data_IF_754750679852
#
_entry.id   IF_754750679852
#
_cell.length_a   1.000
_cell.length_b   1.000
_cell.length_c   1.000
_cell.angle_alpha   90.00
_cell.angle_beta   90.00
_cell.angle_gamma   90.00
#
_symmetry.space_group_name_H-M   'P 1'
#
loop_
_entity.id
_entity.type
_entity.pdbx_description
1 polymer ?
#
# COMPACT_ATOMS: atom_id res chain seq x y z
N UNK A 1 -31.66 40.50 -57.80
CA UNK A 1 -31.69 39.41 -58.28
C UNK A 1 -32.26 39.08 -57.05
N UNK A 2 -32.97 38.68 -57.15
CA UNK A 2 -33.24 37.87 -55.90
C UNK A 2 -33.53 36.90 -55.12
N UNK A 3 -33.00 36.28 -54.11
CA UNK A 3 -33.24 34.91 -53.29
C UNK A 3 -34.18 34.26 -53.13
N UNK A 4 -34.03 32.86 -53.83
CA UNK A 4 -35.38 31.93 -53.75
C UNK A 4 -35.65 31.42 -52.34
N UNK A 5 -36.75 31.33 -52.11
CA UNK A 5 -37.65 31.27 -50.88
C UNK A 5 -37.36 29.62 -50.21
N UNK A 6 -37.40 29.82 -48.67
CA UNK A 6 -36.55 28.69 -48.25
C UNK A 6 -38.14 27.64 -48.07
N UNK A 7 -37.95 26.45 -47.66
CA UNK A 7 -38.64 25.36 -48.00
C UNK A 7 -39.07 25.88 -45.93
N UNK A 8 -40.47 25.17 -46.39
CA UNK A 8 -41.27 24.82 -44.62
C UNK A 8 -40.69 24.18 -43.56
N UNK A 9 -40.88 24.96 -42.68
CA UNK A 9 -40.01 24.13 -41.29
C UNK A 9 -41.35 23.50 -41.38
N UNK A 10 -41.30 21.85 -41.16
CA UNK A 10 -42.02 20.73 -40.64
C UNK A 10 -41.44 20.69 -39.20
N UNK A 11 -42.24 21.31 -38.19
CA UNK A 11 -41.85 21.16 -36.23
C UNK A 11 -42.72 19.39 -36.35
N UNK A 12 -41.83 18.62 -36.56
CA UNK A 12 -42.00 17.46 -36.05
C UNK A 12 -41.88 17.00 -34.54
N UNK A 13 -41.98 18.14 -33.64
CA UNK A 13 -41.62 18.40 -32.24
C UNK A 13 -42.86 17.79 -31.68
N UNK A 14 -43.87 16.65 -32.09
CA UNK A 14 -44.76 15.96 -31.30
C UNK A 14 -44.66 14.51 -31.72
N UNK A 15 -43.72 13.73 -31.75
CA UNK A 15 -43.50 12.43 -31.83
C UNK A 15 -42.20 11.73 -31.71
N UNK A 16 -42.06 12.53 -29.86
CA UNK A 16 -41.03 11.74 -29.18
C UNK A 16 -41.74 10.70 -28.58
N UNK A 17 -41.62 9.47 -29.05
CA UNK A 17 -42.24 8.53 -28.46
C UNK A 17 -41.51 8.33 -26.75
N UNK A 18 -41.90 8.69 -26.10
CA UNK A 18 -41.37 8.43 -24.61
C UNK A 18 -41.16 6.70 -24.47
N UNK A 19 -39.88 6.28 -25.20
CA UNK A 19 -39.14 5.01 -24.59
C UNK A 19 -39.07 5.04 -22.63
N UNK A 20 -39.89 4.39 -22.42
CA UNK A 20 -39.26 4.34 -20.92
C UNK A 20 -37.80 3.89 -20.66
N UNK A 21 -37.30 4.59 -20.12
CA UNK A 21 -36.30 4.16 -19.68
C UNK A 21 -36.30 3.38 -18.55
N UNK A 22 -36.15 2.14 -18.89
CA UNK A 22 -36.27 0.87 -18.08
C UNK A 22 -34.75 1.22 -17.19
N UNK A 23 -35.11 1.89 -16.00
CA UNK A 23 -34.03 2.33 -15.00
C UNK A 23 -33.82 0.64 -14.71
N UNK A 24 -32.19 -0.13 -15.89
CA UNK A 24 -32.52 -1.46 -14.98
C UNK A 24 -31.64 -1.76 -13.69
N UNK A 25 -31.88 -2.05 -12.75
CA UNK A 25 -31.19 -2.32 -11.63
C UNK A 25 -30.06 -2.82 -12.13
N UNK A 26 -29.60 -3.90 -12.93
CA UNK A 26 -28.33 -4.26 -13.69
C UNK A 26 -27.15 -3.21 -14.21
N UNK A 27 -27.53 -1.59 -14.39
CA UNK A 27 -26.65 -0.88 -14.60
C UNK A 27 -26.17 0.17 -13.61
N UNK A 28 -26.17 -0.28 -12.26
CA UNK A 28 -25.89 0.37 -11.22
C UNK A 28 -25.43 -0.80 -10.17
N UNK A 29 -24.18 -0.64 -9.80
CA UNK A 29 -23.61 -1.85 -8.28
C UNK A 29 -24.76 -1.20 -6.97
N UNK A 30 -25.86 -1.65 -6.80
CA UNK A 30 -26.25 -1.38 -5.67
C UNK A 30 -25.46 -1.05 -4.31
N UNK A 31 -25.72 -0.33 -3.20
CA UNK A 31 -25.49 0.01 -2.10
C UNK A 31 -25.50 -1.14 -1.39
N UNK A 32 -24.50 -1.59 -0.68
CA UNK A 32 -23.91 -2.64 0.26
C UNK A 32 -22.88 -3.36 0.51
N UNK A 33 -22.06 -4.53 1.04
CA UNK A 33 -21.29 -4.95 1.21
C UNK A 33 -20.54 -5.78 0.28
N UNK A 34 -19.63 -5.64 -0.54
CA UNK A 34 -19.28 -6.87 -1.51
C UNK A 34 -17.81 -7.29 -1.28
N UNK A 35 -17.39 -8.63 -1.89
CA UNK A 35 -16.18 -9.00 -2.02
C UNK A 35 -15.75 -8.53 -3.38
N UNK A 36 -14.92 -8.99 -3.72
CA UNK A 36 -13.68 -8.38 -5.09
C UNK A 36 -14.50 -9.49 -6.08
N UNK A 37 -14.84 -10.33 -5.61
CA UNK A 37 -15.28 -11.27 -6.75
C UNK A 37 -17.13 -10.77 -6.68
N UNK A 38 -17.86 -10.39 -6.04
CA UNK A 38 -18.91 -10.09 -6.35
C UNK A 38 -19.00 -8.69 -7.08
N UNK A 39 -18.09 -7.60 -6.80
CA UNK A 39 -17.95 -6.75 -7.85
C UNK A 39 -17.60 -6.79 -9.28
N UNK A 40 -16.98 -8.16 -9.31
CA UNK A 40 -16.62 -8.28 -10.65
C UNK A 40 -18.17 -9.05 -11.31
N UNK A 41 -18.82 -10.04 -10.19
CA UNK A 41 -19.95 -10.57 -11.01
C UNK A 41 -21.25 -9.65 -11.17
N UNK A 42 -20.57 -8.03 -10.27
CA UNK A 42 -21.95 -7.11 -10.59
C UNK A 42 -21.48 -5.99 -12.07
N UNK A 43 -20.56 -6.47 -12.63
CA UNK A 43 -20.48 -5.83 -13.75
C UNK A 43 -19.81 -6.48 -15.09
N UNK A 44 -19.96 -8.30 -14.83
CA UNK A 44 -20.50 -9.48 -15.55
C UNK A 44 -21.80 -8.57 -16.87
N UNK A 45 -23.10 -8.74 -16.64
CA UNK A 45 -23.44 -8.42 -17.52
C UNK A 45 -23.42 -7.83 -18.38
N UNK A 46 -22.67 -6.46 -18.10
CA UNK A 46 -22.20 -6.06 -19.52
C UNK A 46 -21.39 -6.35 -20.67
N UNK A 47 -20.77 -7.25 -20.13
CA UNK A 47 -19.29 -8.04 -21.40
C UNK A 47 -20.49 -9.00 -21.64
N UNK A 48 -21.07 -9.72 -21.20
CA UNK A 48 -22.20 -10.94 -21.55
C UNK A 48 -22.31 -10.41 -22.53
N UNK A 49 -23.64 -9.37 -22.29
CA UNK A 49 -24.37 -8.81 -22.95
C UNK A 49 -23.61 -8.13 -25.04
N UNK A 50 -22.38 -7.65 -24.57
CA UNK A 50 -21.55 -7.83 -25.92
C UNK A 50 -21.12 -8.76 -26.44
N UNK A 51 -21.07 -10.14 -25.70
CA UNK A 51 -20.61 -11.35 -26.47
C UNK A 51 -22.05 -11.74 -27.59
N UNK A 52 -22.76 -12.00 -26.50
CA UNK A 52 -24.39 -12.54 -26.77
C UNK A 52 -24.76 -11.68 -28.31
N UNK A 53 -24.25 -10.13 -28.17
CA UNK A 53 -25.06 -9.53 -29.35
C UNK A 53 -23.87 -9.63 -30.26
N UNK A 54 -22.75 -9.59 -30.36
CA UNK A 54 -21.56 -9.91 -31.24
C UNK A 54 -22.30 -11.24 -31.99
N UNK A 55 -22.56 -12.33 -31.55
CA UNK A 55 -22.97 -13.01 -32.33
C UNK A 55 -21.71 -14.35 -32.39
N UNK A 56 -22.34 -15.25 -32.89
CA UNK A 56 -21.12 -16.61 -33.37
C UNK A 56 -19.92 -15.98 -33.77
N UNK A 57 -18.59 -16.93 -33.26
CA UNK A 57 -17.54 -16.34 -34.02
C UNK A 57 -17.14 -17.04 -35.40
N UNK A 58 -16.55 -16.79 -36.08
CA UNK A 58 -15.99 -16.98 -37.55
C UNK A 58 -15.18 -18.44 -37.44
N UNK A 59 -15.00 -19.22 -38.25
CA UNK A 59 -14.44 -20.23 -37.90
C UNK A 59 -13.06 -20.00 -37.66
N UNK A 60 -12.13 -19.19 -38.03
CA UNK A 60 -11.05 -19.28 -38.03
C UNK A 60 -10.77 -17.63 -37.26
N UNK A 61 -11.84 -17.46 -36.97
CA UNK A 61 -11.79 -15.76 -35.34
C UNK A 61 -11.44 -16.20 -34.41
N UNK A 62 -10.34 -15.10 -33.96
CA UNK A 62 -9.75 -15.69 -32.54
C UNK A 62 -11.32 -15.30 -31.74
N UNK A 63 -12.20 -16.16 -30.44
CA UNK A 63 -13.24 -16.12 -29.78
C UNK A 63 -13.45 -14.59 -29.70
N UNK A 64 -14.83 -13.92 -29.29
CA UNK A 64 -14.67 -12.77 -28.86
C UNK A 64 -14.31 -12.25 -27.78
N UNK A 65 -14.90 -13.17 -26.83
CA UNK A 65 -14.68 -13.47 -25.30
C UNK A 65 -13.19 -13.20 -24.99
N UNK A 66 -12.17 -13.78 -25.71
CA UNK A 66 -10.79 -13.70 -25.82
C UNK A 66 -10.29 -12.40 -26.32
N UNK A 67 -11.01 -11.71 -26.91
CA UNK A 67 -10.37 -10.68 -27.90
C UNK A 67 -10.84 -9.29 -26.33
N UNK A 68 -11.81 -9.49 -26.10
CA UNK A 68 -12.29 -8.37 -25.03
C UNK A 68 -11.37 -8.28 -23.88
N UNK A 69 -11.76 -9.47 -23.03
CA UNK A 69 -11.09 -10.12 -22.32
C UNK A 69 -9.58 -9.86 -22.14
N UNK A 70 -8.34 -10.02 -23.23
CA UNK A 70 -7.41 -9.58 -23.83
C UNK A 70 -6.85 -8.20 -23.76
N UNK A 71 -7.64 -7.38 -24.09
CA UNK A 71 -8.36 -5.85 -23.75
C UNK A 71 -8.29 -5.34 -22.86
N UNK A 72 -8.91 -6.02 -21.84
CA UNK A 72 -8.96 -6.01 -20.46
C UNK A 72 -7.75 -6.04 -19.86
N UNK A 73 -6.79 -7.37 -20.17
CA UNK A 73 -5.38 -7.37 -19.27
C UNK A 73 -4.95 -6.47 -19.52
N UNK A 74 -4.70 -5.88 -20.75
CA UNK A 74 -3.68 -5.04 -21.39
C UNK A 74 -4.06 -3.54 -20.35
N UNK A 75 -5.29 -3.13 -20.32
CA UNK A 75 -5.75 -2.27 -19.91
C UNK A 75 -5.43 -2.08 -18.25
N UNK A 76 -5.44 -2.97 -17.67
CA UNK A 76 -5.02 -3.41 -16.50
C UNK A 76 -3.54 -3.81 -16.18
N UNK A 77 -2.77 -4.11 -17.44
CA UNK A 77 -1.58 -3.71 -17.01
C UNK A 77 -0.34 -2.21 -16.55
N UNK A 78 1.11 -2.87 -15.94
CA UNK A 78 1.61 -1.33 -15.36
C UNK A 78 2.01 -0.87 -16.79
N UNK A 79 1.93 -1.81 -17.67
CA UNK A 79 3.08 -1.41 -18.97
C UNK A 79 2.19 -1.63 -20.27
N UNK A 80 2.85 -0.86 -21.72
CA UNK A 80 2.22 -0.69 -22.41
C UNK A 80 1.62 0.29 -22.85
N UNK A 81 1.18 0.43 -24.31
CA UNK A 81 0.45 1.64 -24.69
C UNK A 81 -1.16 1.91 -23.95
N UNK A 82 -1.90 0.72 -23.93
CA UNK A 82 -3.26 0.47 -23.03
C UNK A 82 -3.43 0.98 -21.94
N UNK A 83 -1.78 0.64 -21.13
CA UNK A 83 -2.07 0.42 -20.13
C UNK A 83 -2.66 1.64 -19.08
N UNK A 84 -3.67 1.29 -18.17
CA UNK A 84 -3.96 2.79 -17.52
C UNK A 84 -3.53 3.29 -16.06
N UNK A 85 -2.24 2.43 -15.97
CA UNK A 85 -1.54 3.47 -15.18
C UNK A 85 -0.49 2.96 -15.32
N UNK A 86 0.33 3.54 -16.44
CA UNK A 86 1.86 3.22 -16.79
C UNK A 86 2.76 3.78 -15.70
N UNK A 87 3.39 2.84 -14.94
CA UNK A 87 3.99 3.06 -14.01
C UNK A 87 5.11 2.65 -14.23
N UNK A 88 6.22 3.28 -14.74
CA UNK A 88 7.59 2.63 -14.32
C UNK A 88 8.64 2.66 -12.82
N UNK A 89 8.66 1.58 -12.73
CA UNK A 89 9.64 1.30 -11.70
C UNK A 89 10.78 1.48 -11.40
N UNK A 90 11.74 2.69 -10.81
CA UNK A 90 13.21 2.38 -10.43
C UNK A 90 13.40 1.71 -9.19
N UNK A 91 14.70 1.32 -9.62
CA UNK A 91 15.25 0.25 -7.97
C UNK A 91 15.49 1.21 -6.76
N UNK A 92 15.13 2.41 -7.06
CA UNK A 92 15.18 3.33 -5.76
C UNK A 92 13.48 3.96 -5.67
N UNK A 93 12.90 3.67 -5.96
CA UNK A 93 11.09 4.19 -5.51
C UNK A 93 10.81 2.70 -5.09
N UNK A 94 10.43 2.12 -3.97
CA UNK A 94 10.00 1.46 -3.31
C UNK A 94 8.64 1.43 -3.19
N UNK A 95 7.84 2.62 -2.78
CA UNK A 95 6.55 2.40 -2.79
C UNK A 95 6.13 2.60 -4.44
N UNK A 96 6.56 2.90 -5.22
CA UNK A 96 5.98 2.66 -6.80
C UNK A 96 6.69 1.08 -7.20
N UNK A 97 7.23 0.70 -6.79
CA UNK A 97 7.34 -0.84 -6.87
C UNK A 97 6.46 -1.63 -6.58
N UNK A 98 6.03 -1.33 -5.34
CA UNK A 98 5.31 -2.03 -4.53
C UNK A 98 3.78 -1.94 -4.81
N UNK A 99 3.55 -0.62 -5.35
CA UNK A 99 2.49 -0.81 -6.01
C UNK A 99 2.40 -1.51 -7.58
N UNK A 100 3.23 -0.98 -8.43
CA UNK A 100 3.59 -1.88 -9.46
C UNK A 100 3.56 -3.37 -8.96
N UNK A 101 4.08 -3.74 -7.90
CA UNK A 101 3.71 -5.45 -8.47
C UNK A 101 2.33 -5.79 -7.46
N UNK A 102 1.84 -5.01 -6.92
CA UNK A 102 0.38 -5.05 -6.14
C UNK A 102 -0.16 -5.14 -7.66
N UNK A 103 -0.89 -4.02 -8.23
CA UNK A 103 -1.48 -3.78 -9.51
C UNK A 103 -1.41 -5.29 -10.31
N UNK A 104 -0.16 -5.23 -10.48
CA UNK A 104 -0.25 -6.57 -11.44
C UNK A 104 -0.70 -7.82 -10.85
N UNK A 105 -0.58 -7.97 -9.78
CA UNK A 105 -1.01 -8.91 -8.79
C UNK A 105 -2.71 -9.26 -8.93
N UNK A 106 -3.15 -7.83 -8.33
CA UNK A 106 -4.52 -8.15 -8.85
C UNK A 106 -5.16 -7.48 -10.25
N UNK A 107 -4.25 -7.48 -10.99
CA UNK A 107 -4.91 -7.54 -12.64
C UNK A 107 -5.36 -9.05 -13.01
N UNK A 108 -4.34 -9.84 -12.78
CA UNK A 108 -4.59 -11.20 -12.49
C UNK A 108 -5.25 -11.69 -12.07
N UNK A 109 -5.59 -11.51 -11.20
CA UNK A 109 -7.21 -11.59 -9.93
C UNK A 109 -8.33 -11.37 -10.73
N UNK A 110 -8.39 -10.30 -11.11
CA UNK A 110 -9.68 -9.56 -11.69
C UNK A 110 -9.53 -10.76 -13.41
N UNK A 111 -8.39 -10.94 -13.82
CA UNK A 111 -9.01 -11.14 -15.75
C UNK A 111 -9.44 -12.66 -14.92
N UNK A 112 -9.04 -13.42 -14.01
CA UNK A 112 -9.47 -14.87 -13.28
C UNK A 112 -10.84 -15.09 -13.52
N UNK A 113 -11.05 -14.01 -12.66
CA UNK A 113 -12.60 -13.92 -12.04
C UNK A 113 -13.50 -13.28 -13.11
N UNK A 114 -12.87 -12.17 -14.24
CA UNK A 114 -13.94 -12.16 -15.42
C UNK A 114 -14.23 -13.52 -15.96
N UNK A 115 -12.81 -14.22 -15.98
CA UNK A 115 -12.95 -15.41 -16.98
C UNK A 115 -13.95 -16.68 -16.49
N UNK A 116 -14.07 -16.90 -14.78
CA UNK A 116 -15.64 -17.45 -14.19
C UNK A 116 -16.57 -17.36 -14.19
N UNK A 117 -16.76 -15.50 -14.51
CA UNK A 117 -18.30 -14.69 -14.79
C UNK A 117 -18.49 -14.65 -15.69
N UNK A 118 -18.18 -15.16 -16.88
CA UNK A 118 -18.42 -15.19 -18.17
C UNK A 118 -19.26 -15.99 -18.15
N UNK A 119 -20.90 -15.99 -18.63
CA UNK A 119 -21.86 -16.56 -19.30
C UNK A 119 -23.21 -15.96 -20.14
N UNK A 120 -22.81 -15.48 -21.32
CA UNK A 120 -23.47 -14.94 -22.75
C UNK A 120 -24.87 -15.93 -22.87
N UNK A 121 -25.11 -17.21 -22.28
CA UNK A 121 -26.16 -17.68 -22.36
C UNK A 121 -27.21 -17.16 -21.60
N UNK A 122 -27.34 -16.90 -20.60
CA UNK A 122 -27.99 -15.72 -19.92
C UNK A 122 -28.46 -14.10 -19.96
N UNK A 123 -27.75 -13.50 -20.53
CA UNK A 123 -27.55 -12.66 -21.35
C UNK A 123 -28.92 -11.97 -21.51
N UNK A 124 -28.76 -10.52 -20.66
CA UNK A 124 -30.39 -9.54 -21.21
C UNK A 124 -30.13 -8.98 -22.03
N UNK A 125 -30.80 -9.25 -23.24
CA UNK A 125 -30.21 -8.58 -24.12
C UNK A 125 -30.68 -7.06 -24.56
N UNK A 126 -31.35 -6.36 -23.62
CA UNK A 126 -32.23 -5.46 -23.23
C UNK A 126 -31.50 -3.96 -22.32
N UNK A 127 -30.43 -4.47 -21.96
CA UNK A 127 -29.38 -3.67 -21.39
C UNK A 127 -28.55 -2.59 -22.82
N UNK A 128 -29.46 -1.48 -22.49
CA UNK A 128 -28.22 -0.21 -23.24
C UNK A 128 -27.91 0.77 -22.03
N UNK A 129 -26.63 1.43 -22.00
CA UNK A 129 -26.38 2.15 -21.62
C UNK A 129 -25.78 3.16 -23.01
N UNK A 130 -25.45 4.26 -22.00
CA UNK A 130 -24.10 5.06 -22.54
C UNK A 130 -23.30 5.56 -21.91
N UNK A 131 -22.52 5.06 -22.28
CA UNK A 131 -21.11 5.52 -21.28
C UNK A 131 -20.54 6.82 -21.68
N UNK A 132 -19.66 7.59 -20.89
CA UNK A 132 -18.81 8.53 -21.27
C UNK A 132 -17.82 8.10 -21.53
N UNK A 133 -17.25 8.46 -22.66
CA UNK A 133 -16.01 8.14 -22.88
C UNK A 133 -15.08 8.18 -22.39
N UNK A 134 -14.56 7.74 -21.69
CA UNK A 134 -12.95 7.98 -20.55
C UNK A 134 -11.45 7.83 -21.13
N UNK A 135 -11.23 7.79 -22.67
CA UNK A 135 -10.70 7.31 -23.24
C UNK A 135 -9.36 6.77 -23.30
N UNK A 136 -9.73 5.46 -22.83
CA UNK A 136 -9.51 4.63 -22.39
C UNK A 136 -9.22 3.86 -23.73
N UNK A 137 -7.47 3.57 -24.12
CA UNK A 137 -7.39 3.18 -25.50
C UNK A 137 -7.68 1.49 -25.47
N UNK A 138 -7.81 1.12 -26.41
CA UNK A 138 -7.97 -0.08 -26.98
C UNK A 138 -6.90 -0.64 -28.05
N UNK A 139 -6.73 -2.08 -27.53
CA UNK A 139 -6.12 -3.02 -28.47
C UNK A 139 -6.61 -2.71 -30.04
N UNK A 140 -5.52 -3.43 -31.18
CA UNK A 140 -5.51 -3.41 -32.08
C UNK A 140 -7.11 -4.25 -32.39
N UNK A 141 -7.02 -5.32 -31.38
CA UNK A 141 -8.14 -6.72 -32.00
C UNK A 141 -9.24 -6.46 -31.45
N UNK A 142 -9.74 -5.59 -29.99
CA UNK A 142 -10.49 -5.08 -29.57
C UNK A 142 -11.13 -3.55 -30.68
N UNK A 143 -10.58 -3.17 -30.93
CA UNK A 143 -11.02 -1.95 -32.11
C UNK A 143 -11.00 -2.69 -33.24
N UNK A 144 -10.61 -3.35 -34.20
CA UNK A 144 -11.20 -4.41 -34.88
C UNK A 144 -12.39 -5.26 -35.29
N UNK A 145 -12.51 -5.55 -33.52
CA UNK A 145 -13.89 -6.88 -33.53
C UNK A 145 -14.90 -5.41 -32.70
N UNK A 146 -14.68 -4.17 -32.09
CA UNK A 146 -16.00 -3.48 -31.70
C UNK A 146 -16.30 -2.40 -33.01
N UNK A 147 -15.36 -1.74 -33.81
CA UNK A 147 -15.67 -1.45 -34.93
C UNK A 147 -16.08 -1.88 -36.21
N UNK A 148 -15.92 -3.38 -36.18
CA UNK A 148 -16.40 -4.18 -37.69
C UNK A 148 -17.74 -4.17 -37.41
N UNK A 149 -18.17 -4.95 -38.58
CA UNK A 149 -19.49 -4.98 -39.25
C UNK A 149 -20.61 -5.75 -38.29
N UNK A 150 -20.19 -6.36 -37.07
CA UNK A 150 -20.79 -7.05 -36.46
C UNK A 150 -21.16 -6.17 -35.06
N UNK A 151 -20.57 -4.99 -34.96
CA UNK A 151 -21.03 -4.39 -33.84
C UNK A 151 -21.48 -3.42 -34.01
N UNK A 152 -22.19 -2.25 -33.33
CA UNK A 152 -23.17 -1.07 -33.10
C UNK A 152 -22.41 -0.20 -31.97
N UNK A 153 -22.82 0.89 -31.57
CA UNK A 153 -22.15 2.40 -31.12
C UNK A 153 -22.55 1.73 -29.54
N UNK A 154 -23.43 0.92 -29.43
CA UNK A 154 -24.28 0.35 -28.24
C UNK A 154 -23.40 -0.43 -27.53
N UNK A 155 -22.36 -1.40 -28.39
CA UNK A 155 -22.00 -2.11 -28.27
C UNK A 155 -20.12 -1.63 -27.56
N UNK A 156 -20.27 -0.32 -27.96
CA UNK A 156 -18.81 0.39 -27.67
C UNK A 156 -19.19 0.60 -26.50
N UNK A 157 -20.22 1.14 -26.28
CA UNK A 157 -20.61 2.26 -25.17
C UNK A 157 -20.46 1.13 -24.16
N UNK A 158 -20.86 -0.08 -24.06
CA UNK A 158 -21.24 -0.83 -23.35
C UNK A 158 -19.86 -1.44 -22.59
N UNK A 159 -19.12 -1.70 -24.02
CA UNK A 159 -17.02 -2.32 -23.71
C UNK A 159 -16.50 -1.30 -22.53
N UNK A 160 -16.62 -0.06 -22.76
CA UNK A 160 -16.20 1.00 -22.55
C UNK A 160 -16.55 1.01 -21.13
N UNK A 161 -17.79 0.86 -20.82
CA UNK A 161 -18.33 1.11 -19.23
C UNK A 161 -18.14 -0.07 -18.88
N UNK A 162 -17.52 -1.38 -19.31
CA UNK A 162 -17.86 -2.91 -18.36
C UNK A 162 -15.73 -2.11 -17.94
N UNK A 163 -14.86 -2.26 -19.41
CA UNK A 163 -13.72 -1.68 -19.17
C UNK A 163 -13.26 -0.64 -18.00
N UNK A 164 -13.78 -0.03 -17.97
CA UNK A 164 -13.58 1.57 -17.20
C UNK A 164 -14.17 1.19 -15.27
N UNK A 165 -15.49 0.44 -15.51
CA UNK A 165 -15.40 -0.06 -14.13
C UNK A 165 -13.90 -1.14 -13.61
N UNK A 166 -14.22 -2.08 -14.55
CA UNK A 166 -12.91 -3.15 -13.66
C UNK A 166 -11.30 -2.40 -13.72
N UNK A 167 -11.54 -0.86 -14.03
CA UNK A 167 -9.97 -0.08 -13.88
C UNK A 167 -10.08 0.81 -12.58
N UNK A 168 -11.59 1.18 -12.17
CA UNK A 168 -11.35 1.64 -10.93
C UNK A 168 -11.71 0.25 -10.24
N UNK A 169 -12.11 -0.29 -10.33
CA UNK A 169 -11.83 -1.65 -9.48
C UNK A 169 -10.51 -2.30 -9.19
N UNK A 170 -9.49 -1.97 -9.79
CA UNK A 170 -8.34 -2.09 -9.85
C UNK A 170 -7.52 -1.40 -9.04
N UNK A 171 -8.16 -0.15 -9.36
CA UNK A 171 -7.48 0.93 -8.65
C UNK A 171 -7.94 1.05 -7.24
N UNK A 172 -8.94 0.75 -7.09
CA UNK A 172 -9.48 1.01 -5.11
C UNK A 172 -8.69 -0.51 -4.57
N UNK A 173 -8.44 -1.17 -5.22
CA UNK A 173 -7.78 -3.08 -4.46
C UNK A 173 -6.39 -2.34 -4.09
N UNK A 174 -5.50 -1.65 -5.19
CA UNK A 174 -4.18 -1.31 -4.72
C UNK A 174 -3.70 -1.05 -3.13
N UNK A 175 -4.27 -0.30 -2.43
CA UNK A 175 -3.84 -0.04 -0.79
C UNK A 175 -3.98 -1.63 0.23
N UNK A 176 -4.41 -2.53 -0.45
CA UNK A 176 -4.50 -3.50 0.78
C UNK A 176 -3.81 -4.75 0.00
N UNK A 177 -3.34 -5.02 0.65
CA UNK A 177 -1.87 -6.24 0.68
C UNK A 177 -2.61 -7.46 0.16
N UNK A 178 -3.85 -7.93 1.69
CA UNK A 178 -4.68 -8.80 0.96
C UNK A 178 -6.29 -8.50 0.61
N UNK A 179 -6.07 -7.39 -0.54
CA UNK A 179 -7.15 -6.98 -1.35
C UNK A 179 -8.63 -8.03 -1.30
N UNK A 180 -8.40 -9.04 -1.18
CA UNK A 180 -9.21 -10.08 -1.36
C UNK A 180 -9.98 -10.69 -0.25
N UNK A 181 -9.27 -10.08 1.06
CA UNK A 181 -10.24 -10.37 2.12
C UNK A 181 -11.27 -8.78 2.83
N UNK A 182 -10.75 -8.02 2.09
CA UNK A 182 -11.35 -6.72 2.21
C UNK A 182 -13.14 -6.71 1.84
N UNK A 183 -13.83 -5.90 2.70
CA UNK A 183 -15.38 -6.26 2.59
C UNK A 183 -15.27 -4.65 2.25
N UNK A 184 -15.62 -4.28 0.99
CA UNK A 184 -15.52 -2.81 0.16
C UNK A 184 -17.32 -2.62 0.32
N UNK A 185 -17.69 -1.32 0.95
CA UNK A 185 -18.87 -0.76 0.78
C UNK A 185 -19.45 0.39 -0.02
N UNK A 186 -20.20 -0.25 -1.14
CA UNK A 186 -20.89 1.03 -1.68
C UNK A 186 -21.70 1.55 -1.10
N UNK A 187 -21.65 2.96 -0.88
CA UNK A 187 -22.36 3.84 0.39
C UNK A 187 -23.85 3.93 -0.09
N UNK A 188 -24.84 4.26 0.92
CA UNK A 188 -26.43 4.25 0.63
C UNK A 188 -26.87 5.62 -0.10
N UNK A 189 -26.25 6.51 -0.34
CA UNK A 189 -26.17 7.97 -0.66
C UNK A 189 -25.35 7.82 -2.47
N UNK A 190 -24.76 6.59 -2.76
CA UNK A 190 -24.06 6.49 -4.15
C UNK A 190 -25.34 6.33 -5.24
N UNK A 191 -25.16 7.64 -5.57
CA UNK A 191 -25.70 7.12 -7.34
C UNK A 191 -24.88 6.60 -7.94
N UNK A 192 -23.43 6.35 -8.03
CA UNK A 192 -22.23 5.70 -8.90
C UNK A 192 -21.95 4.55 -8.96
N UNK A 193 -21.86 4.04 -7.58
CA UNK A 193 -20.97 2.82 -7.56
C UNK A 193 -19.85 2.84 -7.43
N UNK A 194 -19.23 2.04 -8.09
CA UNK A 194 -17.95 1.68 -7.89
C UNK A 194 -17.15 3.43 -8.75
N UNK A 195 -17.82 4.21 -9.54
CA UNK A 195 -17.43 5.47 -9.75
C UNK A 195 -17.29 6.65 -8.94
N UNK A 196 -17.62 6.70 -7.79
CA UNK A 196 -17.13 7.17 -6.96
C UNK A 196 -15.50 7.15 -6.82
N UNK A 197 -14.89 6.02 -7.25
CA UNK A 197 -13.51 5.90 -7.26
C UNK A 197 -12.52 7.24 -8.65
N UNK A 198 -13.89 7.57 -9.53
CA UNK A 198 -12.89 8.84 -10.51
C UNK A 198 -12.12 9.53 -9.89
N UNK A 199 -12.72 10.91 -9.06
CA UNK A 199 -11.90 11.81 -8.68
C UNK A 199 -10.65 11.18 -8.14
N UNK A 200 -11.18 10.42 -6.74
CA UNK A 200 -9.68 9.73 -5.92
C UNK A 200 -8.73 9.48 -6.53
N UNK A 201 -9.07 8.19 -7.70
CA UNK A 201 -8.75 8.20 -8.52
C UNK A 201 -7.40 8.96 -9.20
N UNK A 202 -7.97 10.24 -10.00
CA UNK A 202 -7.05 11.20 -10.52
C UNK A 202 -6.04 11.70 -9.64
N UNK A 203 -6.48 12.13 -8.53
CA UNK A 203 -5.42 12.44 -7.60
C UNK A 203 -4.42 11.71 -6.94
N UNK A 204 -4.68 10.19 -6.71
CA UNK A 204 -3.96 9.04 -6.49
C UNK A 204 -2.80 9.11 -7.97
N UNK A 205 -2.98 9.22 -8.99
CA UNK A 205 -2.87 8.52 -9.89
C UNK A 205 -1.63 10.00 -10.14
N UNK A 206 -1.96 11.02 -9.99
CA UNK A 206 -0.96 11.87 -10.01
C UNK A 206 0.28 11.71 -8.83
N UNK A 207 0.05 12.00 -7.71
CA UNK A 207 1.08 10.95 -6.98
C UNK A 207 1.85 10.30 -6.89
N UNK A 208 1.12 8.87 -7.95
CA UNK A 208 2.01 8.08 -8.69
C UNK A 208 3.18 8.63 -9.84
N UNK A 209 2.84 9.94 -10.20
CA UNK A 209 3.13 10.23 -12.00
C UNK A 209 4.08 11.37 -11.19
N UNK A 210 3.92 12.39 -10.14
CA UNK A 210 4.98 13.72 -9.72
C UNK A 210 5.70 13.65 -8.68
N UNK A 211 5.85 12.48 -8.45
CA UNK A 211 7.10 12.46 -7.09
C UNK A 211 6.93 10.93 -6.42
N UNK A 212 7.53 11.27 -4.79
CA UNK A 212 7.17 10.14 -4.18
C UNK A 212 5.78 9.99 -3.55
N UNK A 213 5.19 8.74 -4.06
CA UNK A 213 4.18 8.81 -3.54
C UNK A 213 3.88 8.38 -1.46
N UNK A 214 3.36 9.43 -1.23
CA UNK A 214 2.88 9.68 0.50
C UNK A 214 2.19 8.85 0.41
N UNK A 215 2.62 8.25 1.78
CA UNK A 215 1.80 6.88 2.27
C UNK A 215 0.06 7.79 2.93
N UNK A 216 -0.12 9.08 2.90
CA UNK A 216 -1.29 9.46 3.33
C UNK A 216 -2.23 9.40 1.82
N UNK A 217 -1.81 9.34 0.80
CA UNK A 217 -2.41 9.25 -0.71
C UNK A 217 -2.90 7.51 -0.86
N UNK A 218 -2.27 6.35 -0.23
CA UNK A 218 -2.74 5.51 -0.27
C UNK A 218 -3.55 5.07 0.71
N UNK A 219 -3.91 5.87 2.10
CA UNK A 219 -5.09 5.83 3.20
C UNK A 219 -5.67 6.48 2.40
N UNK A 220 -5.70 7.37 1.94
CA UNK A 220 -6.97 8.14 1.34
C UNK A 220 -8.03 7.28 -0.03
N UNK A 221 -7.03 6.81 -0.37
CA UNK A 221 -7.87 5.67 -1.44
C UNK A 221 -8.67 4.73 -1.14
N UNK A 222 -7.60 4.08 0.23
CA UNK A 222 -7.94 3.02 0.89
C UNK A 222 -9.40 3.32 0.89
N UNK A 223 -10.01 4.53 2.07
CA UNK A 223 -10.87 5.23 2.62
C UNK A 223 -12.39 4.70 1.99
N UNK A 224 -12.25 5.07 0.19
CA UNK A 224 -13.22 5.58 -0.74
C UNK A 224 -14.24 4.65 -0.15
N UNK A 225 -13.99 3.42 -0.48
CA UNK A 225 -15.04 2.01 0.06
C UNK A 225 -14.86 1.36 0.76
N UNK A 226 -14.34 2.26 2.06
CA UNK A 226 -14.57 1.53 3.50
C UNK A 226 -14.95 2.53 4.02
N UNK A 227 -14.12 3.48 4.60
CA UNK A 227 -14.61 4.54 5.54
C UNK A 227 -14.64 6.49 5.37
N UNK A 228 -15.56 6.34 4.17
CA UNK A 228 -15.50 7.59 3.02
C UNK A 228 -15.86 8.95 3.80
N UNK A 229 -16.26 8.78 5.03
CA UNK A 229 -16.39 9.87 6.26
C UNK A 229 -15.12 10.49 7.08
N UNK A 230 -14.17 9.39 6.91
CA UNK A 230 -13.09 9.75 7.67
C UNK A 230 -12.32 10.90 7.50
N UNK A 231 -11.79 11.84 7.87
CA UNK A 231 -10.93 13.02 7.56
C UNK A 231 -9.60 12.55 6.82
N UNK A 232 -9.24 13.47 5.72
CA UNK A 232 -7.43 13.35 5.24
C UNK A 232 -6.79 12.88 6.49
N UNK A 233 -5.56 11.97 6.10
CA UNK A 233 -4.49 11.52 6.65
C UNK A 233 -4.50 10.34 7.76
N UNK A 234 -3.18 10.30 8.54
CA UNK A 234 -3.35 9.18 9.33
C UNK A 234 -2.39 7.65 8.59
N UNK A 235 -2.52 7.07 9.67
CA UNK A 235 -1.63 5.64 9.19
C UNK A 235 -2.26 4.49 8.77
N UNK A 236 -3.17 4.57 9.43
CA UNK A 236 -4.64 3.19 9.18
C UNK A 236 -5.72 4.05 9.82
N UNK A 237 -6.96 2.99 9.95
CA UNK A 237 -7.95 3.32 10.13
C UNK A 237 -8.85 1.49 10.99
N UNK A 238 -10.37 2.17 11.68
CA UNK A 238 -11.06 1.29 11.52
C UNK A 238 -12.04 1.71 11.02
N UNK A 239 -13.46 0.90 10.37
CA UNK A 239 -14.34 1.04 10.00
C UNK A 239 -15.51 -0.26 10.40
N UNK A 240 -16.65 0.12 9.98
CA UNK A 240 -17.80 -0.72 10.02
C UNK A 240 -17.54 -2.68 9.74
N UNK A 241 -17.03 -2.75 8.88
CA UNK A 241 -16.28 -4.03 8.33
C UNK A 241 -15.11 -4.40 9.31
N UNK A 242 -14.29 -3.59 9.82
CA UNK A 242 -13.12 -3.92 10.52
C UNK A 242 -11.99 -2.94 10.62
N UNK A 243 -10.76 -3.78 10.92
CA UNK A 243 -9.81 -2.42 10.77
C UNK A 243 -8.57 -2.83 10.03
N UNK A 244 -8.04 -1.79 9.61
CA UNK A 244 -6.79 -1.35 8.57
C UNK A 244 -5.42 -0.71 8.81
N UNK A 245 -4.56 -1.53 9.04
CA UNK A 245 -3.35 -1.27 9.50
C UNK A 245 -2.35 -1.17 8.32
N UNK A 246 -1.13 -0.71 8.60
CA UNK A 246 0.01 -0.92 7.72
C UNK A 246 0.65 -2.54 7.19
N UNK A 247 1.02 -2.69 6.61
CA UNK A 247 0.71 -4.62 6.03
C UNK A 247 1.82 -4.98 6.96
N UNK A 248 2.90 -4.39 7.25
CA UNK A 248 4.43 -4.65 8.26
C UNK A 248 4.04 -5.03 9.60
N UNK A 249 3.17 -4.07 10.63
CA UNK A 249 2.65 -4.91 11.53
C UNK A 249 2.09 -6.15 11.13
N UNK A 250 1.63 -7.11 10.60
CA UNK A 250 1.38 -8.27 9.85
C UNK A 250 2.60 -9.18 9.93
N UNK A 251 3.78 -8.73 10.28
CA UNK A 251 4.95 -9.72 9.49
C UNK A 251 5.28 -9.37 8.18
N UNK A 252 4.26 -8.77 7.40
CA UNK A 252 4.56 -8.02 5.65
C UNK A 252 6.19 -7.50 5.86
N UNK A 253 6.31 -7.40 4.36
CA UNK A 253 7.63 -6.93 3.92
C UNK A 253 7.04 -5.21 2.95
N UNK A 254 6.26 -5.82 3.14
CA UNK A 254 5.51 -4.41 2.20
C UNK A 254 5.23 -3.00 3.07
N UNK A 255 6.14 -2.05 2.87
CA UNK A 255 5.89 -0.68 3.40
C UNK A 255 5.60 -0.04 3.48
N UNK A 256 4.47 0.27 2.68
CA UNK A 256 3.25 1.41 1.87
C UNK A 256 2.09 0.91 2.11
N UNK A 257 1.45 -0.87 1.88
CA UNK A 257 0.74 -0.89 1.60
C UNK A 257 -0.16 -1.05 2.97
N UNK A 258 -1.61 -1.64 3.05
CA UNK A 258 -2.51 -1.45 4.14
C UNK A 258 -2.78 -3.17 4.15
N UNK A 259 -3.07 -3.90 5.20
CA UNK A 259 -3.64 -4.64 5.59
C UNK A 259 -5.17 -4.51 6.60
N UNK A 260 -6.17 -5.12 5.67
CA UNK A 260 -7.29 -5.29 6.54
C UNK A 260 -7.66 -6.73 7.60
N UNK A 261 -8.22 -6.62 8.78
CA UNK A 261 -8.59 -7.23 9.38
C UNK A 261 -9.97 -7.45 10.11
N UNK A 262 -10.30 -8.40 10.23
CA UNK A 262 -11.93 -8.68 10.56
C UNK A 262 -11.65 -8.31 12.24
N UNK A 263 -11.39 -7.64 12.77
CA UNK A 263 -11.41 -7.08 14.59
C UNK A 263 -11.84 -5.33 14.28
N UNK A 264 -12.25 -5.01 15.64
CA UNK A 264 -12.21 -3.83 16.08
C UNK A 264 -11.20 -3.27 17.46
N UNK A 265 -10.62 -2.49 17.14
CA UNK A 265 -9.62 -1.99 18.55
C UNK A 265 -10.51 -1.15 19.45
N UNK A 266 -11.20 0.25 18.87
CA UNK A 266 -11.67 1.16 19.89
C UNK A 266 -13.19 0.73 19.92
N UNK A 267 -13.79 0.00 20.14
CA UNK A 267 -15.35 -0.23 20.54
C UNK A 267 -16.50 0.69 20.35
N UNK A 268 -15.77 1.64 20.95
CA UNK A 268 -17.14 3.02 21.02
C UNK A 268 -17.67 3.67 19.89
N UNK A 269 -16.83 3.85 18.82
CA UNK A 269 -16.75 4.25 17.26
C UNK A 269 -16.58 3.43 16.24
N UNK A 270 -17.72 3.05 15.47
CA UNK A 270 -17.18 2.53 14.10
C UNK A 270 -16.23 2.80 12.80
N UNK A 271 -16.10 3.69 13.08
CA UNK A 271 -15.39 4.72 12.21
C UNK A 271 -14.38 5.35 13.13
N UNK A 272 -13.14 5.16 12.70
CA UNK A 272 -11.93 6.16 13.74
C UNK A 272 -10.43 6.28 12.68
N UNK A 273 -9.94 6.71 12.65
CA UNK A 273 -9.19 7.29 11.80
C UNK A 273 -7.53 7.40 13.08
N UNK A 274 -6.11 6.07 12.72
CA UNK A 274 -5.24 6.35 13.17
C UNK A 274 -4.39 7.59 13.22
N UNK A 275 -4.55 8.13 13.88
CA UNK A 275 -3.16 9.67 13.26
C UNK A 275 -2.03 8.97 14.11
N UNK A 276 -1.31 9.98 13.59
CA UNK A 276 0.33 10.24 14.36
C UNK A 276 0.35 10.89 15.60
N UNK A 277 0.57 10.69 16.43
CA UNK A 277 1.10 11.14 18.05
C UNK A 277 2.09 12.53 17.51
N UNK A 278 3.33 12.69 16.93
CA UNK A 278 3.67 13.60 16.35
C UNK A 278 3.41 13.94 14.61
N UNK A 279 2.45 14.56 14.46
CA UNK A 279 2.13 15.01 13.00
C UNK A 279 3.46 15.30 12.38
N UNK A 280 4.14 16.42 12.46
CA UNK A 280 5.74 16.70 12.03
C UNK A 280 6.45 15.92 12.90
N UNK A 281 7.35 15.26 12.11
CA UNK A 281 8.18 14.73 13.30
C UNK A 281 9.29 15.57 13.56
N UNK A 282 9.66 16.56 13.08
CA UNK A 282 10.73 17.57 13.48
C UNK A 282 10.41 18.56 14.62
N UNK A 283 9.13 18.53 14.92
CA UNK A 283 8.46 19.24 16.11
C UNK A 283 8.29 18.47 17.42
N UNK A 284 8.36 16.85 17.06
CA UNK A 284 8.73 15.58 18.13
C UNK A 284 9.36 16.15 19.63
N UNK A 285 9.36 15.78 20.81
CA UNK A 285 10.30 16.43 21.82
C UNK A 285 11.90 15.29 21.47
N UNK A 286 12.63 15.35 21.88
CA UNK A 286 14.04 14.85 21.69
C UNK A 286 14.80 14.76 22.59
N UNK A 287 15.42 13.25 22.20
CA UNK A 287 16.71 13.07 23.48
C UNK A 287 17.66 12.33 22.23
N UNK A 288 18.91 12.88 22.68
CA UNK A 288 20.37 13.48 22.43
C UNK A 288 20.78 11.41 23.05
N UNK A 289 21.41 10.93 22.02
CA UNK A 289 22.13 9.29 22.57
C UNK A 289 23.68 10.42 22.78
N UNK A 290 24.04 10.22 23.98
CA UNK A 290 25.93 10.62 24.75
C UNK A 290 26.52 9.41 24.45
N UNK A 291 27.57 9.95 23.85
CA UNK A 291 28.74 8.75 23.88
C UNK A 291 29.70 8.35 25.28
N UNK A 292 29.48 9.39 25.85
CA UNK A 292 29.54 8.31 27.79
C UNK A 292 28.84 8.16 28.20
N UNK A 293 27.24 7.44 28.04
CA UNK A 293 26.57 6.92 28.62
C UNK A 293 26.53 4.98 28.56
N UNK A 294 27.83 4.77 27.28
CA UNK A 294 27.83 3.55 26.77
C UNK A 294 28.97 2.71 28.01
N UNK A 295 27.88 1.31 28.50
CA UNK A 295 29.06 0.71 29.12
C UNK A 295 30.49 0.36 28.42
N UNK A 296 31.48 1.33 28.67
CA UNK A 296 32.69 1.05 28.14
C UNK A 296 33.46 0.00 28.90
N UNK A 297 33.76 -0.79 28.11
CA UNK A 297 34.59 -2.37 28.78
C UNK A 297 35.75 -1.74 28.09
N UNK A 298 36.93 -1.63 28.85
CA UNK A 298 38.39 -1.75 28.92
C UNK A 298 38.60 -2.70 28.15
N UNK A 299 39.31 -3.00 27.01
CA UNK A 299 39.76 -4.75 26.53
C UNK A 299 39.35 -5.99 26.90
N UNK A 300 38.34 -5.98 26.39
CA UNK A 300 37.87 -7.87 26.37
C UNK A 300 36.37 -8.02 26.50
N UNK A 301 36.47 -8.40 24.67
CA UNK A 301 34.93 -8.45 24.47
C UNK A 301 34.37 -9.71 24.72
N UNK A 302 33.10 -10.30 26.00
CA UNK A 302 33.17 -11.51 25.69
C UNK A 302 31.18 -11.27 25.30
N UNK A 303 31.59 -12.03 23.86
CA UNK A 303 30.08 -12.10 23.19
C UNK A 303 29.15 -12.90 24.13
N UNK A 304 29.04 -13.77 25.58
CA UNK A 304 28.45 -14.26 26.02
C UNK A 304 27.74 -13.34 27.01
N UNK A 305 28.62 -11.84 27.76
CA UNK A 305 27.87 -11.32 28.79
C UNK A 305 27.25 -9.49 28.14
N UNK A 306 27.57 -9.90 26.87
CA UNK A 306 26.38 -9.04 25.65
C UNK A 306 25.09 -10.37 25.64
N UNK A 307 25.41 -11.30 24.90
CA UNK A 307 23.86 -11.72 25.29
C UNK A 307 23.01 -12.31 26.53
N UNK A 308 23.17 -11.78 27.69
CA UNK A 308 22.69 -11.92 28.75
C UNK A 308 22.06 -10.70 28.61
N UNK A 309 22.00 -9.58 28.27
CA UNK A 309 20.81 -8.50 28.32
C UNK A 309 19.57 -8.89 27.21
N UNK A 310 19.06 -9.84 27.94
CA UNK A 310 17.46 -9.80 26.92
C UNK A 310 16.75 -9.19 27.89
N UNK A 311 16.36 -7.94 27.27
CA UNK A 311 15.40 -7.17 27.25
C UNK A 311 14.26 -7.93 26.69
N UNK A 312 13.32 -8.77 27.26
CA UNK A 312 12.31 -8.97 27.10
C UNK A 312 10.88 -8.46 27.15
N UNK A 313 10.22 -8.43 26.34
CA UNK A 313 8.58 -8.29 26.41
C UNK A 313 7.71 -9.51 27.54
N UNK A 314 7.77 -9.33 28.27
CA UNK A 314 7.02 -9.85 29.03
C UNK A 314 5.18 -10.03 29.12
N UNK A 315 4.53 -8.80 28.68
CA UNK A 315 3.17 -8.18 28.17
C UNK A 315 3.38 -7.25 27.22
N UNK A 316 2.53 -7.61 26.21
CA UNK A 316 1.98 -6.17 25.36
C UNK A 316 0.58 -6.03 25.08
N UNK A 317 0.65 -5.12 25.10
CA UNK A 317 -1.33 -4.39 24.57
C UNK A 317 -1.15 -3.20 23.37
N UNK A 318 -2.76 -3.31 22.43
CA UNK A 318 -2.77 -2.16 22.04
C UNK A 318 -3.45 -1.28 23.51
N UNK A 319 -3.14 0.17 22.97
CA UNK A 319 -3.81 1.19 24.32
C UNK A 319 -4.40 2.13 23.00
N UNK A 320 -5.46 3.17 23.71
CA UNK A 320 -6.09 3.93 22.48
C UNK A 320 -6.19 5.05 23.51
N UNK A 321 -5.50 5.92 22.92
CA UNK A 321 -5.75 7.18 23.53
C UNK A 321 -6.65 8.44 22.53
N UNK A 322 -7.33 9.40 22.76
CA UNK A 322 -7.97 10.63 22.41
C UNK A 322 -6.69 11.18 21.39
N UNK A 323 -7.58 11.55 20.04
CA UNK A 323 -6.89 12.23 19.29
C UNK A 323 -7.46 13.87 18.98
N UNK A 324 -6.79 14.36 17.98
CA UNK A 324 -7.34 15.90 17.74
C UNK A 324 -8.91 16.19 18.21
N UNK A 325 -9.66 15.50 17.72
CA UNK A 325 -10.69 15.04 17.45
C UNK A 325 -11.66 13.80 17.99
N UNK A 326 -12.63 14.04 17.80
CA UNK A 326 -13.74 12.72 17.82
C UNK A 326 -14.03 11.56 16.91
N UNK A 327 -13.29 11.99 15.68
CA UNK A 327 -13.20 10.56 14.39
C UNK A 327 -11.13 10.59 14.71
N UNK A 328 -10.32 11.43 15.28
CA UNK A 328 -9.06 10.64 15.33
C UNK A 328 -9.07 9.98 16.56
N UNK A 329 -7.98 8.70 16.83
CA UNK A 329 -7.54 8.09 18.11
C UNK A 329 -5.74 8.08 17.75
N UNK A 330 -5.17 8.28 18.56
CA UNK A 330 -3.95 7.36 18.65
C UNK A 330 -3.46 6.29 19.37
N UNK A 331 -3.54 5.45 18.52
CA UNK A 331 -2.92 4.10 18.97
C UNK A 331 -1.36 3.74 19.40
N UNK A 332 -1.08 3.10 20.84
CA UNK A 332 0.08 3.06 21.42
C UNK A 332 0.29 1.74 21.53
N UNK A 333 1.86 0.93 21.01
CA UNK A 333 1.98 -0.20 21.63
C UNK A 333 2.20 -0.09 23.27
N UNK A 334 1.49 -0.34 23.87
CA UNK A 334 2.25 -0.39 25.75
C UNK A 334 3.21 -1.81 25.53
N UNK A 335 3.98 -1.76 26.51
CA UNK A 335 5.14 -2.79 26.23
C UNK A 335 5.17 -3.39 27.97
N UNK A 336 5.13 -4.04 28.89
CA UNK A 336 5.79 -4.56 30.33
C UNK A 336 6.76 -5.65 30.04
N UNK A 337 8.43 -4.62 30.46
CA UNK A 337 9.28 -5.51 29.96
C UNK A 337 9.69 -6.03 31.43
N UNK A 338 10.83 -7.17 31.53
CA UNK A 338 11.04 -8.17 32.10
C UNK A 338 11.36 -6.90 33.73
N UNK A 339 12.43 -6.39 33.13
CA UNK A 339 13.15 -4.73 34.50
C UNK A 339 11.44 -4.52 35.30
N UNK A 340 9.79 -5.16 34.80
CA UNK A 340 8.89 -4.39 35.67
C UNK A 340 8.54 -2.92 35.03
N UNK A 341 9.59 -2.18 33.97
CA UNK A 341 9.13 -1.19 33.15
C UNK A 341 8.04 -1.31 32.14
N UNK A 342 6.88 -0.62 32.38
CA UNK A 342 6.30 -0.35 31.50
C UNK A 342 6.65 1.02 30.37
N UNK A 343 6.89 0.50 29.21
CA UNK A 343 6.85 1.53 27.83
C UNK A 343 5.55 1.96 26.78
N UNK A 344 5.63 2.64 26.68
CA UNK A 344 4.34 2.94 25.30
C UNK A 344 4.86 3.92 24.06
N UNK A 345 4.85 3.17 23.02
CA UNK A 345 5.52 3.83 21.59
C UNK A 345 4.02 4.04 20.19
N UNK A 346 3.70 5.35 20.43
CA UNK A 346 3.18 5.29 18.99
C UNK A 346 3.38 4.10 17.94
N UNK A 347 1.93 4.03 17.40
CA UNK A 347 1.76 2.60 16.18
C UNK A 347 2.32 3.58 14.99
N UNK A 348 1.88 4.78 14.97
CA UNK A 348 2.42 6.23 13.42
C UNK A 348 3.96 6.20 13.87
N UNK A 349 4.55 6.39 14.76
CA UNK A 349 5.62 6.56 15.15
C UNK A 349 6.20 5.27 14.37
N UNK A 350 6.11 4.24 14.64
CA UNK A 350 6.45 2.60 14.32
C UNK A 350 6.21 2.54 12.67
N UNK A 351 5.18 3.06 12.45
CA UNK A 351 5.72 2.79 10.88
C UNK A 351 5.82 4.02 10.02
N UNK A 352 6.36 4.93 10.87
CA UNK A 352 7.22 6.04 9.95
C UNK A 352 8.77 5.77 9.94
N UNK A 353 9.15 4.95 11.21
CA UNK A 353 10.28 5.11 11.58
C UNK A 353 10.56 3.15 10.44
N UNK A 354 9.49 2.37 10.51
CA UNK A 354 9.96 1.18 9.45
C UNK A 354 10.02 1.66 8.23
N UNK A 355 8.97 2.70 7.31
CA UNK A 355 9.50 3.53 6.15
C UNK A 355 10.61 3.64 5.59
N UNK A 356 11.46 4.40 6.65
CA UNK A 356 12.34 5.35 6.92
C UNK A 356 13.85 5.01 7.40
N UNK A 357 13.34 3.60 7.88
CA UNK A 357 14.54 2.65 8.11
C UNK A 357 15.36 2.08 6.98
N UNK A 358 16.39 1.84 7.39
CA UNK A 358 17.33 1.52 5.86
C UNK A 358 17.56 -0.06 6.04
N UNK A 359 17.47 -0.84 5.21
CA UNK A 359 17.93 -2.11 5.39
C UNK A 359 19.12 -2.58 4.83
N UNK A 360 20.42 -3.07 5.35
CA UNK A 360 21.76 -3.35 4.90
C UNK A 360 20.98 -4.79 3.74
N UNK A 361 20.98 -4.21 2.01
CA UNK A 361 21.58 -5.13 1.72
C UNK A 361 22.42 -5.93 1.03
N UNK A 362 23.32 -7.06 0.66
CA UNK A 362 24.57 -7.56 0.48
C UNK A 362 24.33 -7.39 -1.05
N UNK A 363 25.44 -7.00 -1.18
CA UNK A 363 25.50 -6.97 -2.93
C UNK A 363 25.69 -8.09 -3.60
N UNK A 364 24.82 -8.60 -4.22
CA UNK A 364 24.80 -9.82 -4.93
C UNK A 364 25.69 -9.16 -6.27
N UNK A 365 27.35 -9.28 -6.29
CA UNK A 365 28.44 -9.39 -7.64
C UNK A 365 29.82 -9.27 -6.72
N UNK A 366 30.16 -8.94 -4.87
CA UNK A 366 31.64 -9.05 -4.96
C UNK A 366 31.82 -10.73 -4.51
N UNK A 367 31.82 -12.03 -4.81
CA UNK A 367 32.64 -13.03 -4.58
C UNK A 367 33.74 -13.14 -3.96
N UNK A 368 34.68 -11.60 -3.56
CA UNK A 368 36.09 -11.52 -3.73
C UNK A 368 36.39 -10.73 -2.62
N UNK A 369 35.65 -10.59 -1.98
CA UNK A 369 36.11 -9.90 -0.43
C UNK A 369 35.93 -10.92 0.74
N UNK A 370 36.42 -11.45 1.43
CA UNK A 370 36.67 -12.01 2.46
C UNK A 370 35.89 -10.95 3.68
N UNK A 371 34.74 -10.60 3.70
CA UNK A 371 34.02 -9.63 4.25
C UNK A 371 33.39 -11.11 5.39
N UNK A 372 33.50 -10.55 6.71
CA UNK A 372 33.34 -11.39 8.18
C UNK A 372 32.15 -10.62 8.58
N UNK A 373 30.98 -11.08 9.42
CA UNK A 373 29.86 -11.43 9.79
C UNK A 373 29.98 -10.23 11.12
N UNK A 374 28.81 -9.27 10.96
CA UNK A 374 28.93 -7.99 12.14
C UNK A 374 29.41 -8.56 13.34
N UNK A 375 29.11 -9.66 14.23
CA UNK A 375 29.95 -10.02 15.50
C UNK A 375 31.13 -9.98 15.26
N UNK A 376 31.64 -10.79 14.39
CA UNK A 376 32.79 -11.26 13.85
C UNK A 376 33.94 -10.09 13.83
N UNK A 377 33.70 -9.33 13.03
CA UNK A 377 34.09 -7.43 13.00
C UNK A 377 34.15 -6.89 14.30
N UNK A 378 33.12 -6.89 15.02
CA UNK A 378 33.27 -6.28 16.25
C UNK A 378 34.13 -6.88 17.19
N UNK A 379 34.47 -8.12 16.94
CA UNK A 379 35.25 -8.66 18.19
C UNK A 379 36.59 -8.61 17.80
N UNK A 380 37.04 -8.23 16.42
CA UNK A 380 38.35 -8.41 16.33
C UNK A 380 39.10 -7.14 16.29
N UNK A 381 39.99 -7.20 17.33
CA UNK A 381 40.75 -5.63 17.64
C UNK A 381 42.00 -5.58 16.28
N UNK A 382 41.51 -4.41 15.73
CA UNK A 382 42.73 -4.40 14.61
C UNK A 382 42.02 -3.90 13.64
N UNK A 383 41.02 -4.02 12.74
CA UNK A 383 40.76 -3.80 11.57
C UNK A 383 40.88 -2.35 11.45
N UNK A 384 41.54 -2.33 9.56
CA UNK A 384 41.78 -0.65 9.41
C UNK A 384 40.66 0.21 8.69
N UNK A 385 39.65 0.47 9.74
CA UNK A 385 38.43 0.96 9.51
C UNK A 385 37.95 1.62 10.82
N UNK A 386 38.39 2.72 11.36
CA UNK A 386 38.02 2.84 12.73
C UNK A 386 36.55 3.14 12.84
N UNK A 387 35.32 2.41 12.88
CA UNK A 387 34.26 2.71 13.52
C UNK A 387 34.30 2.24 14.89
N UNK A 388 33.96 3.76 15.78
CA UNK A 388 33.65 3.50 17.51
C UNK A 388 32.55 3.04 17.21
N UNK A 389 32.00 1.69 18.21
CA UNK A 389 30.86 1.08 18.31
C UNK A 389 30.33 1.66 19.62
N UNK A 390 29.17 1.59 19.62
CA UNK A 390 28.93 1.74 21.14
C UNK A 390 27.40 0.85 20.78
N UNK A 391 27.21 -0.10 22.07
CA UNK A 391 25.61 -0.88 22.33
C UNK A 391 25.03 -0.28 23.76
N UNK A 392 23.86 -0.56 23.14
CA UNK A 392 22.78 0.22 24.45
C UNK A 392 22.04 -0.75 24.52
N UNK A 393 21.24 -0.90 26.05
CA UNK A 393 20.04 -1.75 26.50
C UNK A 393 19.00 -1.16 25.49
N UNK A 394 18.22 -1.71 25.08
CA UNK A 394 16.51 -1.61 24.41
C UNK A 394 16.15 -1.17 25.87
N UNK A 395 15.57 -1.59 26.38
CA UNK A 395 15.02 -0.68 27.74
C UNK A 395 15.57 0.45 28.12
N UNK A 396 16.76 0.58 28.05
CA UNK A 396 17.18 2.42 28.45
C UNK A 396 17.06 3.42 27.10
N UNK A 397 16.78 2.66 26.38
CA UNK A 397 16.33 3.88 24.92
C UNK A 397 15.22 3.98 25.00
N UNK A 398 13.96 2.88 24.59
CA UNK A 398 12.43 2.88 25.28
C UNK A 398 12.47 3.60 26.52
N UNK A 399 13.24 4.05 27.49
CA UNK A 399 12.84 4.29 28.38
C UNK A 399 12.77 6.29 28.68
N UNK A 400 13.65 6.31 27.33
CA UNK A 400 13.97 8.25 27.28
C UNK A 400 12.97 8.79 27.35
N UNK A 401 12.87 10.18 27.56
CA UNK A 401 11.29 10.83 26.72
C UNK A 401 11.54 11.39 25.64
N UNK A 402 10.35 11.36 24.40
CA UNK A 402 10.50 12.04 23.44
C UNK A 402 10.86 10.59 22.57
N UNK A 403 11.48 11.12 21.19
CA UNK A 403 12.33 10.58 19.95
C UNK A 403 13.81 10.84 20.36
N UNK A 404 14.21 9.51 19.87
CA UNK A 404 15.67 9.41 20.30
C UNK A 404 16.71 9.58 18.84
N UNK A 405 17.26 10.90 19.24
CA UNK A 405 18.44 10.92 17.81
C UNK A 405 20.00 10.46 18.31
N UNK A 406 20.39 10.41 17.31
CA UNK A 406 22.01 9.92 17.10
C UNK A 406 22.75 11.74 17.28
N UNK A 407 23.80 12.07 17.69
CA UNK A 407 24.80 13.19 17.81
C UNK A 407 24.73 13.18 16.05
N UNK A 408 24.55 14.90 15.88
CA UNK A 408 25.10 14.76 14.86
C UNK A 408 26.41 14.83 14.51
N UNK A 409 27.08 14.29 13.22
CA UNK A 409 29.01 14.15 12.90
C UNK A 409 29.28 15.74 12.98
N UNK A 410 30.09 16.07 14.15
CA UNK A 410 30.94 16.80 14.56
C UNK A 410 32.12 16.81 13.15
N UNK A 411 32.90 17.85 12.37
CA UNK A 411 34.29 17.62 11.40
C UNK A 411 34.84 16.42 12.01
N UNK A 412 35.12 15.59 11.29
CA UNK A 412 36.24 14.52 11.94
C UNK A 412 35.70 13.03 12.56
N UNK A 413 34.02 12.93 13.38
CA UNK A 413 34.06 12.17 13.86
C UNK A 413 32.70 11.06 13.54
N UNK A 414 32.47 11.19 11.92
CA UNK A 414 31.23 10.41 11.56
C UNK A 414 31.25 8.99 11.48
N UNK A 415 31.76 8.16 11.96
CA UNK A 415 32.38 6.72 12.20
C UNK A 415 31.77 6.25 13.23
N UNK A 416 30.60 6.76 14.38
CA UNK A 416 30.18 5.93 15.22
C UNK A 416 29.18 5.28 15.00
N UNK A 417 28.81 3.89 15.60
CA UNK A 417 28.04 3.18 14.93
C UNK A 417 27.70 2.43 16.38
N UNK A 418 25.68 2.74 16.99
CA UNK A 418 24.99 2.89 18.12
C UNK A 418 24.39 1.60 17.77
N UNK A 419 24.85 0.52 18.20
CA UNK A 419 24.27 -1.00 18.15
C UNK A 419 23.41 -1.45 19.56
N UNK A 420 21.74 -1.55 19.01
CA UNK A 420 20.58 -2.04 19.86
C UNK A 420 20.46 -3.61 19.31
N UNK A 421 20.98 -4.27 20.32
CA UNK A 421 20.62 -6.01 20.02
C UNK A 421 19.10 -6.21 20.70
N UNK A 422 18.39 -6.73 19.71
CA UNK A 422 17.01 -7.41 19.90
C UNK A 422 17.12 -8.72 18.98
N UNK A 423 16.39 -9.92 20.18
CA UNK A 423 15.42 -10.97 19.33
C UNK A 423 14.26 -10.89 19.36
N UNK A 424 13.41 -9.67 20.15
CA UNK A 424 12.04 -9.67 20.22
C UNK A 424 11.19 -9.16 19.10
N UNK A 425 10.58 -9.68 18.65
CA UNK A 425 10.09 -8.25 17.19
C UNK A 425 9.47 -7.73 17.28
N UNK A 426 8.62 -7.38 18.70
CA UNK A 426 7.64 -6.14 19.21
C UNK A 426 8.49 -5.35 19.68
N UNK A 427 9.37 -5.62 20.19
CA UNK A 427 10.49 -4.88 21.30
C UNK A 427 11.64 -4.25 19.80
N UNK A 428 11.52 -4.75 18.41
CA UNK A 428 12.32 -4.49 17.25
C UNK A 428 11.12 -2.83 16.80
N UNK A 429 9.51 -3.29 16.90
CA UNK A 429 9.01 -2.65 16.54
C UNK A 429 8.44 -1.67 17.34
N UNK A 430 8.93 -1.08 18.68
CA UNK A 430 8.76 0.36 19.74
C UNK A 430 10.04 0.32 19.59
N UNK A 431 11.46 0.07 19.15
CA UNK A 431 12.39 1.13 18.95
C UNK A 431 12.27 1.33 17.36
N UNK A 432 11.63 0.89 16.40
CA UNK A 432 11.69 1.40 14.89
C UNK A 432 10.77 3.07 15.75
N UNK A 433 9.65 3.35 16.54
CA UNK A 433 8.68 3.90 16.99
C UNK A 433 9.08 5.21 18.16
N UNK A 434 10.55 4.56 18.48
CA UNK A 434 11.19 5.24 19.64
C UNK A 434 12.45 6.24 18.56
N UNK A 435 13.00 6.15 17.54
CA UNK A 435 14.28 6.31 16.81
C UNK A 435 13.48 7.55 16.14
N UNK A 436 14.25 8.78 16.12
CA UNK A 436 14.04 9.74 14.93
C UNK A 436 14.35 9.30 13.25
N UNK A 437 13.56 9.23 12.67
CA UNK A 437 13.63 8.22 10.88
C UNK A 437 15.11 8.87 9.74
N UNK A 438 16.30 9.17 10.72
CA UNK A 438 17.22 9.77 9.93
C UNK A 438 18.17 8.92 9.39
N UNK A 439 18.64 8.02 10.65
CA UNK A 439 19.92 7.31 10.26
C UNK A 439 19.54 6.13 10.73
N UNK A 440 18.61 5.45 10.92
CA UNK A 440 17.96 4.19 11.13
C UNK A 440 18.55 2.88 10.84
N UNK A 441 19.23 1.86 10.65
CA UNK A 441 19.57 0.61 9.79
C UNK A 441 19.13 -0.52 10.53
N UNK A 442 18.09 -1.57 10.02
CA UNK A 442 17.95 -2.63 10.59
C UNK A 442 18.88 -3.66 9.55
N UNK A 443 19.58 -4.14 10.37
CA UNK A 443 20.60 -5.90 10.03
C UNK A 443 19.98 -6.28 10.65
N UNK A 444 20.36 -7.94 10.36
CA UNK A 444 20.96 -8.95 11.03
C UNK A 444 21.69 -9.72 11.67
N UNK A 445 22.32 -10.75 12.23
CA UNK A 445 23.48 -10.95 13.02
C UNK A 445 24.66 -11.66 11.93
N UNK A 446 23.67 -11.77 10.72
CA UNK A 446 25.19 -12.30 9.51
C UNK A 446 24.88 -11.68 8.41
N UNK A 447 24.80 -10.32 8.70
CA UNK A 447 24.80 -9.13 7.36
C UNK A 447 26.16 -8.43 7.76
N UNK A 448 26.87 -8.01 7.07
CA UNK A 448 28.32 -7.49 6.82
C UNK A 448 28.45 -6.06 7.33
N UNK A 449 29.57 -5.81 8.29
CA UNK A 449 30.09 -4.52 8.53
C UNK A 449 30.42 -3.64 7.07
N UNK A 450 30.91 -3.58 6.06
CA UNK A 450 30.92 -3.05 4.90
C UNK A 450 30.22 -2.59 4.36
N UNK A 451 28.92 -3.25 4.59
CA UNK A 451 27.45 -3.30 3.61
C UNK A 451 26.68 -2.34 4.79
N UNK A 452 26.87 -2.63 6.13
CA UNK A 452 26.42 -1.24 7.09
C UNK A 452 27.27 -0.08 7.07
N UNK A 453 28.67 -0.10 6.39
CA UNK A 453 28.80 1.14 6.69
C UNK A 453 28.62 2.02 5.60
N UNK A 454 28.26 1.00 4.30
CA UNK A 454 27.36 1.95 3.12
C UNK A 454 25.83 2.28 3.37
N UNK A 455 25.26 1.50 4.64
CA UNK A 455 24.03 2.08 4.75
C UNK A 455 24.49 3.20 5.38
N UNK A 456 22.34 4.03 5.13
CA UNK A 456 21.99 4.93 6.00
C UNK A 456 22.71 6.33 5.64
N UNK A 457 22.85 7.14 6.13
CA UNK A 457 23.08 8.51 5.50
C UNK A 457 24.51 9.33 6.19
N UNK A 458 25.35 9.97 5.58
CA UNK A 458 26.65 10.11 6.41
C UNK A 458 27.24 11.50 7.21
N UNK A 459 25.83 12.10 7.45
CA UNK A 459 26.05 13.52 8.37
C UNK A 459 25.51 13.05 9.59
N UNK A 460 24.70 12.00 9.74
CA UNK A 460 24.37 11.44 11.32
C UNK A 460 25.54 10.49 12.26
N UNK A 461 25.46 9.87 13.42
CA UNK A 461 25.93 8.64 13.83
C UNK A 461 24.97 7.82 13.34
N UNK A 462 25.15 5.96 13.13
CA UNK A 462 24.17 5.19 12.70
C UNK A 462 23.54 4.76 13.70
N UNK A 463 22.19 4.31 13.81
CA UNK A 463 21.44 3.69 14.81
C UNK A 463 21.00 2.70 14.13
N UNK A 464 21.90 1.21 14.73
CA UNK A 464 21.86 -0.32 14.46
C UNK A 464 21.12 -0.86 15.26
N UNK A 465 19.11 -1.38 14.47
CA UNK A 465 18.81 -2.38 15.45
C UNK A 465 19.06 -3.45 14.62
N UNK A 466 19.92 -4.40 15.25
CA UNK A 466 20.94 -5.56 15.20
C UNK A 466 19.93 -6.55 15.63
N UNK A 467 19.13 -7.35 14.82
CA UNK A 467 18.00 -8.76 14.71
C UNK A 467 19.12 -9.99 14.92
N UNK A 468 18.95 -10.42 16.23
CA UNK A 468 19.26 -11.72 16.98
C UNK A 468 18.30 -13.11 15.90
N UNK A 469 19.04 -13.85 15.28
CA UNK A 469 18.33 -15.24 14.89
C UNK A 469 18.57 -15.87 15.73
N UNK A 470 17.65 -16.27 16.00
CA UNK A 470 17.60 -17.42 17.19
C UNK A 470 17.36 -18.75 16.35
N UNK A 471 18.17 -19.54 16.38
CA UNK A 471 18.23 -20.53 16.02
C UNK A 471 17.49 -21.83 16.01
N UNK A 472 17.27 -21.60 17.67
CA UNK A 472 16.74 -22.61 18.18
C UNK A 472 14.63 -22.04 16.97
N UNK A 473 14.16 -21.47 16.70
CA UNK A 473 12.91 -21.43 16.05
C UNK A 473 13.22 -21.79 14.72
N UNK A 474 13.94 -22.65 14.39
CA UNK A 474 13.45 -23.21 12.79
C UNK A 474 13.98 -24.31 12.87
N UNK A 475 13.65 -25.05 13.82
CA UNK A 475 13.71 -26.53 13.67
C UNK A 475 12.31 -27.25 14.35
#
# INVERSE_FOLDING_TARGET
MTSPPSPPYHDDSLKAEHYPLIINNALYTPPGVYSVRQLVATTSPLLDVIISRLGPDGPNDVPARTVLVNGLAASLATTGRESTLPLVHSSQDTARREIVIQANKIAKTLVGYVHDSIDPTNANPKIRLRSPCEGHLWTPAVAGLLLGPRSDSQLMELYNEWLHRMILLRDSLIPFENYDKVPFVIPRDSDRGIRDLEEPRKLFLVHCLTGTIQHVAIVDLAKVFTARHLPRGGYGFQYSQGLVLPAFLSGSTSLHLLRYHPAHVYDSESEVLFDYEHKEYIDAPRTELAASEAVSGDGSWNLPSLLGVDTRVTESSLAIDAGKDALRRIVKLRLTLYSGKSVSVDLGQIARGRRYAYEVRAEKGSATAKSSPILSALSAEGGNGIHKTIIHDAADILSRPGLVISPRVKDGHGNTIHIIPTSDPILKLALLGKFYPENVILSREKDNIDALSKAGKGFAERLVILDRINEKAVS
#
